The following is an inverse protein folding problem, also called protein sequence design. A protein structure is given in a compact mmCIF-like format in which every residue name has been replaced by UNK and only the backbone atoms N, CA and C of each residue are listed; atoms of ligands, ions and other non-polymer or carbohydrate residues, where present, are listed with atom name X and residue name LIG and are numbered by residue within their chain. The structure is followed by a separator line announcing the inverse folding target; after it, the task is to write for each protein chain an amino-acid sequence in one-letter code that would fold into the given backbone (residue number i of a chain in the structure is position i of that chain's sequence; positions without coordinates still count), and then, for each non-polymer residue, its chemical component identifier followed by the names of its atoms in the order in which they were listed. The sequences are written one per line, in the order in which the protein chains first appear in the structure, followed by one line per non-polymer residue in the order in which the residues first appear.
data_IF_327278009945
#
_entry.id   IF_327278009945
#
_cell.length_a   1.000
_cell.length_b   1.000
_cell.length_c   1.000
_cell.angle_alpha   90.00
_cell.angle_beta   90.00
_cell.angle_gamma   90.00
#
_symmetry.space_group_name_H-M   'P 1'
#
loop_
_entity.id
_entity.type
_entity.pdbx_description
1 polymer ?
#
# COMPACT_ATOMS: atom_id res chain seq x y z
N UNK A 1 23.36 -4.52 6.39
CA UNK A 1 21.90 -4.24 6.36
C UNK A 1 20.97 -5.07 6.06
N UNK A 2 19.92 -5.30 6.82
CA UNK A 2 18.86 -6.71 6.38
C UNK A 2 18.06 -6.20 5.02
N UNK A 3 18.44 -6.73 4.09
CA UNK A 3 17.15 -7.01 2.94
C UNK A 3 15.72 -6.81 3.16
N UNK A 4 14.78 -6.15 3.02
CA UNK A 4 13.91 -6.54 3.05
C UNK A 4 12.76 -7.04 2.00
N UNK A 5 13.04 -6.77 0.58
CA UNK A 5 12.77 -7.29 -0.26
C UNK A 5 13.69 -8.63 -0.85
N UNK A 6 13.40 -9.68 -1.39
CA UNK A 6 14.09 -10.81 -2.23
C UNK A 6 13.33 -10.37 -4.00
N UNK A 7 14.46 -10.41 -4.31
CA UNK A 7 13.89 -11.02 -6.16
C UNK A 7 13.99 -12.31 -6.62
N UNK A 8 12.82 -12.64 -7.24
CA UNK A 8 12.91 -13.93 -8.19
C UNK A 8 12.30 -14.11 -9.21
N UNK A 9 13.15 -14.81 -10.22
CA UNK A 9 12.34 -15.20 -11.41
C UNK A 9 10.74 -15.33 -10.99
N UNK A 10 9.87 -14.94 -11.79
CA UNK A 10 8.63 -15.63 -12.01
C UNK A 10 8.69 -17.03 -12.89
N UNK A 11 8.23 -17.95 -11.77
CA UNK A 11 7.89 -19.45 -12.35
C UNK A 11 7.51 -19.93 -13.86
N UNK A 12 6.39 -18.85 -14.22
CA UNK A 12 5.64 -19.14 -14.87
C UNK A 12 5.92 -18.00 -16.47
N UNK A 13 6.71 -17.22 -16.08
CA UNK A 13 7.26 -16.22 -16.87
C UNK A 13 8.66 -15.58 -16.65
N UNK A 14 10.00 -16.49 -16.95
CA UNK A 14 11.25 -16.09 -17.19
C UNK A 14 11.84 -14.91 -17.31
N UNK A 15 10.71 -13.62 -17.92
CA UNK A 15 11.07 -12.07 -18.36
C UNK A 15 10.63 -11.56 -17.15
N UNK A 16 9.95 -12.02 -16.47
CA UNK A 16 9.49 -11.35 -15.28
C UNK A 16 9.93 -11.46 -13.91
N UNK A 17 10.63 -10.18 -13.17
CA UNK A 17 11.28 -10.70 -11.50
C UNK A 17 10.04 -10.07 -10.74
N UNK A 18 9.44 -11.07 -9.78
CA UNK A 18 9.11 -11.10 -8.64
C UNK A 18 9.81 -10.30 -7.59
N UNK A 19 8.78 -9.49 -7.01
CA UNK A 19 9.46 -8.61 -5.66
C UNK A 19 8.68 -9.57 -4.35
N UNK A 20 9.46 -9.94 -3.46
CA UNK A 20 8.41 -11.46 -2.28
C UNK A 20 9.22 -10.13 -0.92
N UNK A 21 8.54 -9.97 -0.24
CA UNK A 21 9.07 -10.30 1.23
C UNK A 21 9.67 -10.59 1.81
N UNK A 22 11.08 -10.74 2.48
CA UNK A 22 11.56 -11.24 3.42
C UNK A 22 11.32 -11.15 4.62
N UNK A 23 11.43 -12.01 5.43
CA UNK A 23 11.27 -12.66 6.91
C UNK A 23 11.50 -10.83 7.46
N UNK A 24 12.75 -10.37 7.21
CA UNK A 24 12.54 -9.35 8.10
C UNK A 24 12.00 -7.91 7.08
N UNK A 25 11.76 -7.66 5.96
CA UNK A 25 10.40 -7.44 5.40
C UNK A 25 9.07 -6.77 6.07
N UNK A 26 8.60 -8.38 6.86
CA UNK A 26 7.51 -8.95 6.85
C UNK A 26 7.22 -8.47 8.26
N UNK A 27 8.40 -8.80 9.08
CA UNK A 27 8.65 -8.01 10.68
C UNK A 27 8.57 -6.32 10.37
N UNK A 28 9.22 -6.07 9.49
CA UNK A 28 9.48 -4.23 9.57
C UNK A 28 7.46 -3.64 9.31
N UNK A 29 6.92 -4.49 8.42
CA UNK A 29 5.59 -4.04 8.35
C UNK A 29 4.87 -4.08 9.39
N UNK A 30 4.86 -5.26 10.13
CA UNK A 30 3.90 -5.50 11.22
C UNK A 30 4.77 -4.52 12.72
N UNK A 31 5.86 -4.29 12.67
CA UNK A 31 6.68 -3.27 13.72
C UNK A 31 5.76 -2.10 13.29
N UNK A 32 5.50 -1.31 12.13
CA UNK A 32 5.45 -0.04 11.73
C UNK A 32 3.86 -0.01 11.91
N UNK A 33 3.05 -1.18 12.00
CA UNK A 33 1.87 -0.77 11.78
C UNK A 33 0.79 -0.31 12.61
N UNK A 34 1.40 -0.68 13.87
CA UNK A 34 1.08 0.57 14.91
C UNK A 34 1.00 1.68 14.87
N UNK A 35 1.62 2.05 14.40
CA UNK A 35 2.54 3.35 13.89
C UNK A 35 1.54 3.97 12.96
N UNK A 36 1.41 3.55 12.28
CA UNK A 36 1.21 4.34 10.85
C UNK A 36 -0.15 4.46 11.18
N UNK A 37 -0.72 3.04 10.97
CA UNK A 37 -2.47 2.81 10.93
C UNK A 37 -3.13 3.62 12.12
N UNK A 38 -2.76 4.11 13.08
CA UNK A 38 -3.17 4.91 14.06
C UNK A 38 -2.80 6.78 13.55
N UNK A 39 -1.71 6.66 13.22
CA UNK A 39 -1.76 8.22 12.54
C UNK A 39 -2.26 8.80 11.18
N UNK A 40 -2.47 7.57 10.40
CA UNK A 40 -3.51 7.90 9.47
C UNK A 40 -5.09 7.76 10.31
N UNK A 41 -5.30 6.93 10.97
CA UNK A 41 -6.84 7.37 11.15
C UNK A 41 -7.25 8.83 12.20
N UNK A 42 -5.98 8.78 13.33
CA UNK A 42 -6.58 10.30 13.52
C UNK A 42 -6.38 11.21 13.07
N UNK A 43 -5.67 11.79 11.87
CA UNK A 43 -5.44 12.73 11.37
C UNK A 43 -5.76 12.99 10.02
N UNK A 44 -5.99 11.56 9.56
CA UNK A 44 -6.92 11.46 7.86
C UNK A 44 -8.40 11.06 7.71
N UNK A 45 -8.87 10.18 9.25
CA UNK A 45 -9.81 9.47 8.93
C UNK A 45 -11.05 10.02 10.20
N UNK A 46 -10.92 10.09 11.09
CA UNK A 46 -11.19 10.66 12.30
C UNK A 46 -11.91 11.89 12.05
N UNK A 47 -11.46 12.65 11.55
CA UNK A 47 -11.89 14.09 11.38
C UNK A 47 -12.81 14.52 10.48
N UNK A 48 -13.25 13.29 9.83
CA UNK A 48 -13.98 13.64 8.42
C UNK A 48 -15.77 12.63 8.98
N UNK A 49 -16.93 13.47 8.84
CA UNK A 49 -17.55 12.72 8.81
C UNK A 49 -17.92 11.87 7.76
N UNK A 50 -18.77 10.51 8.13
CA UNK A 50 -19.51 9.48 7.34
C UNK A 50 -19.42 9.81 5.70
N UNK A 51 -20.18 10.73 5.39
CA UNK A 51 -20.59 11.03 4.14
C UNK A 51 -19.09 11.89 3.56
N UNK A 52 -18.61 12.69 4.20
CA UNK A 52 -16.88 13.10 4.00
C UNK A 52 -15.78 11.90 3.42
N UNK A 53 -16.16 11.29 4.36
CA UNK A 53 -15.05 9.70 3.84
C UNK A 53 -15.56 9.08 2.55
N UNK A 54 -17.10 9.09 2.65
CA UNK A 54 -17.58 8.59 1.39
C UNK A 54 -16.92 9.16 0.03
N UNK A 55 -17.35 10.36 0.27
CA UNK A 55 -17.12 11.31 -0.80
C UNK A 55 -15.36 11.22 -1.30
N UNK A 56 -14.17 11.46 0.20
CA UNK A 56 -12.71 11.07 -0.36
C UNK A 56 -12.87 9.89 -0.82
N UNK A 57 -13.35 8.96 -0.68
CA UNK A 57 -13.28 7.65 -1.73
C UNK A 57 -13.43 7.67 -2.80
N UNK A 58 -14.63 8.12 -3.41
CA UNK A 58 -14.96 8.45 -4.64
C UNK A 58 -14.10 9.39 -5.36
N UNK A 59 -13.85 10.13 -5.42
CA UNK A 59 -12.67 11.35 -5.27
C UNK A 59 -11.53 10.30 -6.05
N UNK A 60 -10.98 9.84 -4.64
CA UNK A 60 -9.80 8.98 -5.19
C UNK A 60 -10.21 7.87 -5.89
N UNK A 61 -10.97 7.22 -5.94
CA UNK A 61 -11.48 6.09 -7.08
C UNK A 61 -11.26 6.68 -8.36
N UNK A 62 -11.73 8.04 -8.60
CA UNK A 62 -11.87 9.01 -10.53
C UNK A 62 -10.45 9.21 -10.26
N UNK A 63 -9.55 9.65 -9.30
CA UNK A 63 -8.31 9.80 -9.72
C UNK A 63 -7.13 8.96 -10.27
N UNK A 64 -7.46 7.75 -9.59
CA UNK A 64 -6.85 6.59 -9.81
C UNK A 64 -7.25 5.79 -11.40
N UNK A 65 -8.56 6.12 -11.70
CA UNK A 65 -8.97 5.47 -12.83
C UNK A 65 -8.54 6.31 -13.82
N UNK A 66 -8.20 7.67 -13.63
CA UNK A 66 -7.59 8.59 -14.91
C UNK A 66 -6.04 8.03 -15.03
N UNK A 67 -5.50 8.25 -13.74
CA UNK A 67 -3.63 7.58 -13.63
C UNK A 67 -3.95 6.23 -14.31
N UNK A 68 -4.50 5.05 -14.53
CA UNK A 68 -4.31 3.98 -15.04
C UNK A 68 -4.77 3.86 -16.30
N UNK A 69 -5.86 4.54 -16.80
CA UNK A 69 -5.85 5.02 -17.89
C UNK A 69 -5.00 5.41 -18.96
N UNK A 70 -4.02 6.49 -18.25
CA UNK A 70 -3.29 7.55 -19.45
C UNK A 70 -1.78 6.70 -18.76
N UNK A 71 -1.87 5.40 -18.75
CA UNK A 71 -0.41 4.41 -18.27
C UNK A 71 -0.36 3.64 -19.36
#
# INVERSE_FOLDING_TARGET
MTSLLERLPDPADGRTTLAALTEAGFEKVVATTPGHAVEVLDLAIDPLAPEQFLALREIAERIVGTIEKTR
#
